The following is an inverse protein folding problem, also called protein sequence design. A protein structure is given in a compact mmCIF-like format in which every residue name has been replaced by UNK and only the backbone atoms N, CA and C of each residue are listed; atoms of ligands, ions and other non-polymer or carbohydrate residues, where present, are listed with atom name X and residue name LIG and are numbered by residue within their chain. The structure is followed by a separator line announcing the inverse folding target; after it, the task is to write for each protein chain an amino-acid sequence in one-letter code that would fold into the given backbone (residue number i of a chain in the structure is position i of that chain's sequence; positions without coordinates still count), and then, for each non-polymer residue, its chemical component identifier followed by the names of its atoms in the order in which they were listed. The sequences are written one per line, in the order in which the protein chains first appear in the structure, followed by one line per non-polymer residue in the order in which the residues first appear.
data_IF_008784021215
#
_entry.id   IF_008784021215
#
_cell.length_a   1.000
_cell.length_b   1.000
_cell.length_c   1.000
_cell.angle_alpha   90.00
_cell.angle_beta   90.00
_cell.angle_gamma   90.00
#
_symmetry.space_group_name_H-M   'P 1'
#
loop_
_entity.id
_entity.type
_entity.pdbx_description
1 polymer ?
#
# COMPACT_ATOMS: atom_id res chain seq x y z
N UNK A 1 2.07 -18.57 -13.76
CA UNK A 1 3.46 -18.11 -12.38
C UNK A 1 2.53 -18.90 -11.10
N UNK A 2 3.02 -19.86 -10.82
CA UNK A 2 2.49 -20.61 -9.38
C UNK A 2 3.15 -20.29 -8.32
N UNK A 3 1.87 -19.39 -7.15
CA UNK A 3 2.60 -19.11 -6.10
C UNK A 3 2.10 -20.26 -5.11
N UNK A 4 3.31 -21.09 -4.64
CA UNK A 4 3.01 -22.20 -3.39
C UNK A 4 3.52 -22.10 -2.10
N UNK A 5 3.58 -22.32 -1.79
CA UNK A 5 4.11 -22.44 0.32
C UNK A 5 3.76 -21.35 1.38
N UNK A 6 3.15 -21.87 1.45
CA UNK A 6 2.89 -21.76 3.25
C UNK A 6 3.63 -21.73 3.74
N UNK A 7 4.02 -20.51 4.81
CA UNK A 7 4.81 -20.09 5.77
C UNK A 7 4.36 -20.09 7.45
N UNK A 8 4.82 -21.17 8.02
CA UNK A 8 4.50 -20.94 9.53
C UNK A 8 5.24 -20.43 10.40
N UNK A 9 4.83 -19.73 11.43
CA UNK A 9 5.78 -19.26 12.65
C UNK A 9 6.48 -18.72 12.84
N UNK A 10 7.14 -17.10 12.88
CA UNK A 10 7.94 -16.63 13.34
C UNK A 10 7.50 -15.68 14.18
N UNK A 11 7.75 -15.58 15.94
CA UNK A 11 7.07 -15.01 16.61
C UNK A 11 8.66 -14.60 17.15
N UNK A 12 8.82 -13.35 16.78
CA UNK A 12 10.39 -12.19 17.44
C UNK A 12 9.75 -11.91 18.82
N UNK A 13 10.42 -12.68 19.74
CA UNK A 13 10.38 -11.78 21.17
C UNK A 13 11.88 -11.21 21.28
N UNK A 14 11.43 -9.84 21.31
CA UNK A 14 12.51 -8.95 21.60
C UNK A 14 12.04 -8.65 23.45
N UNK A 15 12.95 -8.95 24.29
CA UNK A 15 12.75 -8.31 25.79
C UNK A 15 14.27 -8.01 26.16
N UNK A 16 14.41 -7.05 26.82
CA UNK A 16 15.55 -6.24 28.07
C UNK A 16 16.98 -5.62 27.28
N UNK A 17 17.87 -5.15 27.89
CA UNK A 17 17.33 -4.03 28.96
C UNK A 17 17.95 -2.78 28.64
N UNK A 18 18.07 -1.89 29.74
CA UNK A 18 18.44 -0.26 29.59
C UNK A 18 19.74 -0.08 30.57
N UNK A 19 20.30 0.73 30.92
CA UNK A 19 21.17 1.38 30.23
C UNK A 19 22.44 1.91 31.60
N UNK A 20 23.57 2.10 31.24
CA UNK A 20 24.57 2.83 32.30
C UNK A 20 25.86 4.01 31.43
N UNK A 21 25.90 4.77 32.30
CA UNK A 21 26.63 6.26 31.46
C UNK A 21 28.73 5.33 32.20
N UNK A 22 29.25 6.40 31.07
CA UNK A 22 30.29 6.24 31.16
C UNK A 22 30.57 7.73 30.92
N UNK A 23 31.62 8.74 31.17
CA UNK A 23 31.75 10.31 31.35
C UNK A 23 32.99 10.51 30.63
N UNK A 24 32.97 11.78 29.57
CA UNK A 24 34.39 12.57 29.56
C UNK A 24 35.51 12.39 28.93
N UNK A 25 36.31 13.00 28.00
CA UNK A 25 36.53 14.62 28.33
C UNK A 25 37.12 15.14 26.79
N UNK A 26 37.15 16.42 27.09
CA UNK A 26 38.42 17.32 26.12
C UNK A 26 38.55 17.38 24.85
N UNK A 27 38.56 18.35 24.02
CA UNK A 27 39.14 18.55 22.89
C UNK A 27 38.68 19.97 21.97
N UNK A 28 39.75 20.82 21.53
CA UNK A 28 39.65 22.11 21.67
C UNK A 28 40.73 22.88 20.95
N UNK A 29 40.72 23.95 19.81
CA UNK A 29 39.53 24.45 19.30
C UNK A 29 39.42 24.71 17.05
N UNK A 30 40.46 25.65 16.73
CA UNK A 30 39.10 25.96 15.08
C UNK A 30 40.74 25.58 13.92
N UNK A 31 39.83 25.81 12.86
CA UNK A 31 40.83 26.16 11.86
C UNK A 31 39.83 26.79 10.67
N UNK A 32 40.25 27.85 10.17
CA UNK A 32 39.36 28.39 9.06
C UNK A 32 39.66 28.15 7.21
N UNK A 33 38.55 29.04 6.70
CA UNK A 33 39.54 29.06 5.51
C UNK A 33 39.18 27.89 4.40
N UNK A 34 39.10 27.98 3.29
CA UNK A 34 38.76 28.93 2.27
C UNK A 34 38.71 28.10 0.59
N UNK A 35 37.39 28.59 0.02
CA UNK A 35 38.15 29.18 -1.45
C UNK A 35 38.23 28.15 -2.77
N UNK A 36 36.76 28.24 -3.66
CA UNK A 36 37.20 28.22 -4.88
C UNK A 36 36.86 26.98 -5.59
N UNK A 37 36.39 26.72 -6.89
CA UNK A 37 35.96 26.22 -8.27
C UNK A 37 35.31 25.12 -8.37
N UNK A 38 34.60 24.37 -9.58
CA UNK A 38 34.47 24.93 -10.69
C UNK A 38 32.91 25.01 -11.21
N UNK A 39 33.19 25.36 -12.11
CA UNK A 39 31.76 25.76 -13.15
C UNK A 39 31.51 24.63 -14.08
N UNK A 40 30.63 23.43 -13.92
CA UNK A 40 30.12 23.09 -15.56
C UNK A 40 28.42 23.81 -15.83
N UNK A 41 28.76 24.24 -16.63
CA UNK A 41 27.49 25.14 -17.75
C UNK A 41 26.68 23.94 -18.98
N UNK A 42 26.09 23.31 -18.54
CA UNK A 42 25.33 22.00 -19.50
C UNK A 42 24.16 22.67 -19.82
N UNK A 43 23.94 23.18 -21.47
CA UNK A 43 23.34 23.23 -21.63
C UNK A 43 21.73 22.43 -22.31
N UNK A 44 20.87 22.15 -20.90
CA UNK A 44 19.77 21.25 -21.43
C UNK A 44 19.00 22.29 -21.87
N UNK A 45 18.16 22.33 -23.66
CA UNK A 45 17.27 22.64 -24.38
C UNK A 45 15.92 22.10 -23.28
N UNK A 46 15.24 23.19 -22.64
CA UNK A 46 13.67 22.53 -22.16
C UNK A 46 13.07 21.91 -23.16
N UNK A 47 12.88 20.57 -22.83
CA UNK A 47 12.46 19.66 -23.62
C UNK A 47 10.90 19.86 -23.14
N UNK A 48 10.23 20.94 -23.77
CA UNK A 48 8.86 20.70 -23.58
C UNK A 48 7.94 19.50 -23.79
N UNK A 49 8.41 18.52 -23.53
CA UNK A 49 6.99 17.58 -23.30
C UNK A 49 5.74 17.98 -22.90
N UNK A 50 5.19 18.45 -23.77
CA UNK A 50 3.52 18.92 -23.64
C UNK A 50 3.18 17.29 -23.82
N UNK A 51 3.07 16.44 -23.36
CA UNK A 51 2.13 15.19 -23.22
C UNK A 51 0.87 15.55 -22.84
N UNK A 52 -0.04 15.24 -24.11
CA UNK A 52 -1.36 15.34 -23.87
C UNK A 52 -1.76 14.10 -22.42
N UNK A 53 -1.50 14.18 -21.30
CA UNK A 53 -2.00 13.16 -20.87
C UNK A 53 -3.53 13.00 -20.46
N UNK A 54 -4.19 12.29 -21.41
CA UNK A 54 -5.73 12.18 -21.22
C UNK A 54 -5.80 12.29 -19.64
N UNK A 55 -6.76 12.89 -19.15
CA UNK A 55 -6.99 12.76 -17.57
C UNK A 55 -7.29 11.76 -16.83
N UNK A 56 -7.84 11.17 -17.40
CA UNK A 56 -8.14 9.54 -17.37
C UNK A 56 -6.72 8.86 -16.87
N UNK A 57 -5.30 8.95 -17.09
CA UNK A 57 -4.50 8.41 -16.69
C UNK A 57 -3.65 8.93 -15.91
N UNK A 58 -3.35 10.50 -15.25
CA UNK A 58 -2.94 10.82 -14.12
C UNK A 58 -4.11 10.49 -13.24
N UNK A 59 -5.04 10.31 -13.35
CA UNK A 59 -6.30 10.28 -11.87
C UNK A 59 -5.74 8.67 -11.59
N UNK A 60 -5.29 7.41 -12.78
CA UNK A 60 -4.73 6.09 -12.34
C UNK A 60 -3.35 6.44 -11.56
N UNK A 61 -2.55 7.35 -12.22
CA UNK A 61 -0.89 7.07 -11.93
C UNK A 61 -0.66 7.42 -10.58
N UNK A 62 -1.95 8.31 -10.20
CA UNK A 62 -1.78 9.29 -8.54
C UNK A 62 -1.90 7.82 -7.67
N UNK A 63 -3.14 6.45 -8.05
CA UNK A 63 -3.67 5.84 -6.72
C UNK A 63 -2.19 4.45 -6.45
N UNK A 64 -1.24 4.86 -7.61
CA UNK A 64 -0.16 3.82 -7.50
C UNK A 64 1.26 4.19 -6.03
N UNK A 65 1.20 5.09 -6.09
CA UNK A 65 1.94 5.35 -4.90
C UNK A 65 1.51 5.64 -3.78
N UNK A 66 0.44 5.48 -3.58
CA UNK A 66 -0.59 5.75 -2.20
C UNK A 66 -0.83 4.65 -1.14
N UNK A 67 -0.75 2.92 -2.12
CA UNK A 67 -1.01 2.17 -1.73
C UNK A 67 0.02 1.73 -0.65
N UNK A 68 -0.68 1.04 0.73
CA UNK A 68 0.41 1.14 1.96
C UNK A 68 -0.38 -0.07 2.59
N UNK A 69 0.33 -1.68 3.26
CA UNK A 69 0.07 -1.56 4.57
C UNK A 69 -1.02 -1.31 5.30
N UNK A 70 -2.33 -2.19 5.01
CA UNK A 70 -3.43 -1.81 6.36
C UNK A 70 -4.40 -1.12 5.39
N UNK A 71 -3.87 -0.55 3.84
CA UNK A 71 -5.08 0.27 3.20
C UNK A 71 -6.35 -0.69 2.86
N UNK A 72 -7.38 -0.41 2.71
CA UNK A 72 -8.52 -1.32 2.15
C UNK A 72 -8.76 -1.22 0.96
N UNK A 73 -9.02 -2.12 0.36
CA UNK A 73 -9.02 -1.72 -1.57
C UNK A 73 -10.03 -2.39 -2.11
N UNK A 74 -10.67 -1.96 -3.21
CA UNK A 74 -11.68 -2.85 -4.36
C UNK A 74 -10.33 -3.24 -5.37
N UNK A 75 -10.36 -4.48 -5.64
CA UNK A 75 -9.78 -5.01 -6.40
C UNK A 75 -10.63 -5.99 -7.48
N UNK A 76 -10.21 -5.44 -8.98
CA UNK A 76 -11.04 -6.23 -9.83
C UNK A 76 -10.62 -7.38 -10.48
N UNK A 77 -11.52 -8.62 -10.81
CA UNK A 77 -10.72 -9.97 -11.35
C UNK A 77 -11.32 -9.87 -12.86
N UNK A 78 -10.48 -10.05 -13.43
CA UNK A 78 -11.34 -10.59 -15.14
C UNK A 78 -12.11 -12.05 -15.18
N UNK A 79 -12.65 -12.18 -14.90
CA UNK A 79 -13.77 -13.72 -15.52
C UNK A 79 -13.67 -13.58 -16.50
N UNK A 80 -13.81 -14.58 -17.44
CA UNK A 80 -13.96 -14.94 -18.77
C UNK A 80 -15.12 -14.56 -19.19
N UNK A 81 -16.41 -14.02 -18.76
CA UNK A 81 -17.85 -13.03 -19.59
C UNK A 81 -17.89 -12.31 -18.59
N UNK A 82 -17.18 -11.39 -17.32
CA UNK A 82 -17.87 -10.61 -16.38
C UNK A 82 -16.60 -10.05 -15.76
N UNK A 83 -16.08 -8.64 -15.01
CA UNK A 83 -15.56 -8.27 -14.18
C UNK A 83 -15.85 -8.44 -12.75
N UNK A 84 -15.97 -9.79 -11.85
CA UNK A 84 -16.10 -9.38 -10.38
C UNK A 84 -15.23 -8.47 -9.52
N UNK A 85 -15.78 -7.15 -8.62
CA UNK A 85 -15.18 -7.28 -7.73
C UNK A 85 -15.59 -7.53 -5.91
N UNK A 86 -14.14 -7.30 -5.59
CA UNK A 86 -13.88 -8.19 -4.43
C UNK A 86 -13.39 -6.86 -3.09
N UNK A 87 -13.38 -7.00 -2.09
CA UNK A 87 -13.21 -6.18 -0.86
C UNK A 87 -12.05 -6.72 -0.36
N UNK A 88 -10.84 -6.34 -0.01
CA UNK A 88 -9.62 -6.54 0.77
C UNK A 88 -9.27 -5.20 1.21
N UNK A 89 -8.17 -5.90 2.31
CA UNK A 89 -7.23 -5.18 3.16
C UNK A 89 -5.94 -5.78 2.86
N UNK A 90 -4.73 -4.77 2.28
CA UNK A 90 -3.18 -4.78 1.85
C UNK A 90 -2.58 -5.34 3.32
N UNK A 91 -1.95 -6.58 3.70
CA UNK A 91 -1.44 -7.22 4.21
C UNK A 91 -0.22 -7.21 4.39
N UNK A 92 0.35 -7.09 2.86
CA UNK A 92 2.02 -6.99 2.74
C UNK A 92 2.17 -6.21 1.32
N UNK A 93 3.54 -5.77 1.59
CA UNK A 93 3.82 -5.72 -0.37
C UNK A 93 4.94 -6.10 -0.81
N UNK A 94 5.10 -6.52 -1.96
CA UNK A 94 6.26 -7.28 -2.35
C UNK A 94 7.50 -7.16 -2.60
N UNK A 95 7.29 -5.45 -3.00
CA UNK A 95 8.13 -4.13 -3.90
C UNK A 95 8.63 -4.53 -5.09
N UNK A 96 7.92 -5.38 -5.64
CA UNK A 96 7.82 -5.63 -7.69
C UNK A 96 6.56 -5.25 -7.84
N UNK A 97 5.55 -4.48 -7.56
CA UNK A 97 4.50 -3.86 -8.09
C UNK A 97 3.18 -4.99 -7.26
N UNK A 98 3.62 -6.12 -7.01
CA UNK A 98 2.69 -6.82 -6.10
C UNK A 98 2.37 -6.65 -4.58
N UNK A 99 1.40 -6.77 -4.13
CA UNK A 99 0.38 -6.94 -3.33
C UNK A 99 0.02 -8.26 -2.85
N UNK A 100 0.40 -8.01 -1.24
CA UNK A 100 -0.71 -9.48 -0.86
C UNK A 100 -2.28 -8.81 -0.50
N UNK A 101 -3.05 -9.30 -0.26
CA UNK A 101 -4.65 -8.88 0.06
C UNK A 101 -5.43 -9.71 0.82
N UNK A 102 -5.87 -9.42 1.70
CA UNK A 102 -6.70 -10.05 2.56
C UNK A 102 -8.03 -9.58 2.24
N UNK A 103 -8.80 -11.04 1.85
CA UNK A 103 -10.15 -10.54 1.35
C UNK A 103 -11.71 -10.81 2.36
N UNK A 104 -11.92 -10.11 2.09
CA UNK A 104 -13.95 -10.04 2.87
C UNK A 104 -14.81 -10.63 2.22
N UNK A 105 -15.56 -11.33 3.72
CA UNK A 105 -17.17 -12.14 2.57
C UNK A 105 -18.10 -10.82 3.02
N UNK A 106 -18.84 -10.94 1.30
CA UNK A 106 -20.38 -9.87 1.86
C UNK A 106 -20.90 -10.51 2.78
N UNK A 107 -21.51 -9.97 3.62
CA UNK A 107 -22.69 -10.64 4.23
C UNK A 107 -24.10 -10.53 3.87
N UNK A 108 -24.98 -9.76 3.10
CA UNK A 108 -25.68 -9.97 2.12
C UNK A 108 -25.36 -8.84 0.98
N UNK A 109 -25.77 -9.31 -0.22
CA UNK A 109 -26.04 -8.74 -1.50
C UNK A 109 -26.29 -7.07 -1.50
N UNK A 110 -27.36 -6.49 -0.49
CA UNK A 110 -28.15 -5.68 -0.47
C UNK A 110 -27.60 -4.79 0.67
N UNK A 111 -26.12 -4.90 1.14
CA UNK A 111 -25.25 -4.48 2.50
C UNK A 111 -24.30 -4.57 2.30
N UNK A 112 -23.35 -2.87 2.69
CA UNK A 112 -22.25 -2.94 2.53
C UNK A 112 -21.82 -3.37 4.00
N UNK A 113 -22.48 -4.62 4.61
CA UNK A 113 -21.66 -5.16 5.84
C UNK A 113 -20.81 -6.54 5.09
N UNK A 114 -19.43 -6.40 5.75
CA UNK A 114 -18.74 -7.20 5.16
C UNK A 114 -17.82 -8.72 6.27
N UNK A 115 -17.64 -9.33 6.43
CA UNK A 115 -16.94 -10.25 7.77
C UNK A 115 -15.74 -10.97 6.92
N UNK A 116 -15.01 -11.09 7.77
CA UNK A 116 -13.81 -11.85 7.65
C UNK A 116 -14.41 -13.29 7.12
N UNK A 117 -13.32 -14.31 6.27
CA UNK A 117 -14.36 -15.78 6.44
C UNK A 117 -13.34 -16.35 7.43
N UNK A 118 -14.10 -17.43 7.52
CA UNK A 118 -13.51 -18.26 8.98
C UNK A 118 -12.51 -19.08 8.49
N UNK A 119 -11.94 -19.33 7.08
CA UNK A 119 -10.51 -19.35 6.66
C UNK A 119 -9.96 -18.30 5.94
N UNK A 120 -8.78 -17.92 6.23
CA UNK A 120 -8.65 -16.84 5.52
C UNK A 120 -8.50 -16.77 3.89
N UNK A 121 -9.28 -15.93 3.33
CA UNK A 121 -8.37 -15.74 1.97
C UNK A 121 -8.06 -14.61 1.36
N UNK A 122 -6.56 -14.95 0.60
CA UNK A 122 -5.49 -14.51 0.99
C UNK A 122 -4.69 -14.61 -0.58
N UNK A 123 -4.66 -13.32 -1.66
CA UNK A 123 -4.02 -13.52 -2.96
C UNK A 123 -2.78 -12.80 -3.29
N UNK A 124 -2.01 -12.85 -3.73
CA UNK A 124 -1.18 -11.68 -4.67
C UNK A 124 -1.49 -10.98 -5.69
N UNK A 125 -1.87 -9.85 -5.94
CA UNK A 125 -2.37 -8.89 -6.48
C UNK A 125 -1.65 -8.49 -7.34
N UNK A 126 -1.63 -7.69 -8.92
CA UNK A 126 -0.84 -6.91 -9.09
C UNK A 126 -1.66 -5.55 -8.95
N UNK A 127 -0.62 -4.30 -8.71
CA UNK A 127 -1.60 -3.01 -8.81
C UNK A 127 -2.57 -2.60 -9.65
N UNK A 128 -2.42 -3.33 -10.99
CA UNK A 128 -3.06 -2.73 -12.04
C UNK A 128 -4.58 -3.25 -11.67
N UNK A 129 -5.25 -4.20 -11.12
CA UNK A 129 -5.99 -4.74 -10.35
C UNK A 129 -6.88 -4.16 -9.82
N UNK A 130 -6.29 -3.50 -8.27
CA UNK A 130 -6.77 -2.46 -8.21
C UNK A 130 -7.95 -0.96 -8.45
N UNK A 131 -8.75 -0.85 -8.16
CA UNK A 131 -9.58 0.15 -8.44
C UNK A 131 -10.00 1.27 -7.85
N UNK A 132 -9.69 0.94 -6.58
CA UNK A 132 -9.86 1.93 -5.36
C UNK A 132 -9.78 1.65 -4.22
N UNK A 133 -8.32 2.73 -3.56
CA UNK A 133 -8.53 2.59 -2.29
C UNK A 133 -9.83 3.14 -1.59
N UNK A 134 -10.04 2.42 -0.26
CA UNK A 134 -10.93 3.21 0.78
C UNK A 134 -11.17 3.33 1.76
N UNK A 135 -11.74 4.44 2.22
CA UNK A 135 -11.90 4.85 3.82
C UNK A 135 -11.62 3.85 4.55
N UNK A 136 -11.46 3.96 5.77
CA UNK A 136 -10.90 2.79 7.14
C UNK A 136 -12.81 2.71 7.72
N UNK A 137 -13.61 1.13 7.29
CA UNK A 137 -14.45 0.91 7.72
C UNK A 137 -15.01 1.13 9.23
N UNK A 138 -16.05 1.09 9.60
CA UNK A 138 -16.86 1.40 10.91
C UNK A 138 -17.22 -0.07 10.96
N UNK A 139 -16.37 -0.26 12.32
CA UNK A 139 -16.24 -1.67 13.15
C UNK A 139 -17.63 -1.82 13.65
N UNK A 140 -18.73 -2.76 13.76
CA UNK A 140 -20.03 -2.63 14.76
C UNK A 140 -19.33 -4.07 16.15
N UNK A 141 -20.43 -3.51 17.11
CA UNK A 141 -20.27 -4.24 18.30
C UNK A 141 -20.40 -6.16 17.72
N UNK A 142 -20.34 -6.69 16.66
CA UNK A 142 -20.13 -7.76 16.41
C UNK A 142 -19.17 -8.43 15.59
N UNK A 143 -17.90 -7.26 15.41
CA UNK A 143 -16.75 -6.90 14.77
C UNK A 143 -16.93 -7.35 13.15
N UNK A 144 -18.32 -7.00 12.55
CA UNK A 144 -18.89 -6.70 11.42
C UNK A 144 -17.74 -5.23 10.60
N UNK A 145 -17.59 -5.04 9.41
CA UNK A 145 -16.98 -4.03 8.77
C UNK A 145 -17.87 -3.34 7.99
N UNK A 146 -18.32 -2.06 8.08
CA UNK A 146 -19.19 -1.28 7.50
C UNK A 146 -18.45 -0.07 6.61
N UNK A 147 -18.80 -0.68 5.18
CA UNK A 147 -18.16 0.71 4.32
C UNK A 147 -19.54 1.69 4.22
N UNK A 148 -18.94 3.06 3.76
CA UNK A 148 -20.13 3.72 3.15
C UNK A 148 -20.01 4.27 1.78
N UNK A 149 -18.47 4.08 1.52
CA UNK A 149 -18.02 4.65 0.25
C UNK A 149 -18.25 3.75 -0.88
N UNK A 150 -19.19 2.92 -0.86
CA UNK A 150 -19.35 1.55 -1.64
C UNK A 150 -20.30 1.50 -3.05
N UNK A 151 -20.84 2.76 -2.78
CA UNK A 151 -22.32 2.78 -3.44
C UNK A 151 -22.39 2.39 -4.89
N UNK A 152 -21.70 2.15 -5.89
CA UNK A 152 -21.79 2.38 -7.18
C UNK A 152 -21.02 1.09 -7.76
N UNK A 153 -20.63 0.33 -7.57
CA UNK A 153 -19.60 -0.89 -6.87
C UNK A 153 -20.57 -2.45 -6.63
N UNK A 154 -20.71 -2.67 -8.17
CA UNK A 154 -20.89 -4.39 -7.44
C UNK A 154 -20.25 -4.87 -7.32
N UNK A 155 -20.02 -5.70 -6.03
CA UNK A 155 -18.71 -6.67 -4.87
C UNK A 155 -19.82 -7.90 -5.03
N UNK A 156 -19.11 -8.95 -5.22
CA UNK A 156 -19.17 -10.33 -5.46
C UNK A 156 -19.16 -11.03 -3.75
#
# INVERSE_FOLDING_TARGET
MICLGRFENAILLILNTAPDEVKLSAGIIPGEESDKSQKIEENCPPLSLTVSLDSKKIVKLAQHEAIKIGCWVIISYRVKKSTKSYLGQIINNNGDGTFVAKFLRRLKETTNTFTWPDNDDEDCIPEDSIIRILNEPNINRRGQLLFNDIQDIALE
#
